data_IF_359744682177
#
_entry.id   IF_359744682177
#
_cell.length_a   1.000
_cell.length_b   1.000
_cell.length_c   1.000
_cell.angle_alpha   90.00
_cell.angle_beta   90.00
_cell.angle_gamma   90.00
#
_symmetry.space_group_name_H-M   'P 1'
#
loop_
_entity.id
_entity.type
_entity.pdbx_description
1 polymer ?
#
# COMPACT_ATOMS: atom_id res chain seq x y z
N UNK A 1 11.43 29.76 7.21
CA UNK A 1 12.47 29.94 7.42
C UNK A 1 12.86 29.46 9.10
N UNK A 2 13.95 28.71 9.59
CA UNK A 2 13.97 28.24 10.78
C UNK A 2 15.00 29.05 11.59
N UNK A 3 14.18 29.51 12.83
CA UNK A 3 14.63 30.29 13.31
C UNK A 3 15.75 29.81 14.61
N UNK A 4 16.35 30.49 15.10
CA UNK A 4 17.06 29.54 15.98
C UNK A 4 16.62 29.39 17.42
N UNK A 5 15.50 29.81 17.78
CA UNK A 5 14.33 28.81 19.07
C UNK A 5 14.14 27.84 18.85
N UNK A 6 13.24 27.28 16.84
CA UNK A 6 13.79 25.89 16.49
C UNK A 6 14.29 25.23 16.82
N UNK A 7 15.85 25.77 16.40
CA UNK A 7 17.00 24.58 16.69
C UNK A 7 17.27 24.55 18.31
N UNK A 8 16.55 26.08 19.00
CA UNK A 8 17.02 25.34 20.71
C UNK A 8 16.11 24.06 21.15
N UNK A 9 14.93 24.28 20.65
CA UNK A 9 13.62 23.13 20.84
C UNK A 9 14.25 21.75 20.58
N UNK A 10 14.56 22.00 19.24
CA UNK A 10 15.09 20.78 18.43
C UNK A 10 16.24 19.93 19.43
N UNK A 11 16.89 20.59 20.25
CA UNK A 11 18.11 20.20 20.64
C UNK A 11 17.96 20.29 22.25
N UNK A 12 16.89 20.57 22.69
CA UNK A 12 16.57 20.67 24.20
C UNK A 12 16.77 19.72 25.01
N UNK A 13 16.72 18.13 24.59
CA UNK A 13 17.51 16.71 25.28
C UNK A 13 18.12 16.34 25.57
N UNK A 14 19.37 17.41 24.69
CA UNK A 14 20.66 16.62 23.83
C UNK A 14 21.73 17.81 25.10
N UNK A 15 22.73 16.84 25.23
CA UNK A 15 23.73 17.40 26.36
C UNK A 15 24.58 18.39 25.27
N UNK A 16 24.45 19.36 26.37
CA UNK A 16 25.39 20.84 26.08
C UNK A 16 26.96 20.37 24.86
N UNK A 17 27.18 19.24 25.34
CA UNK A 17 29.20 18.94 24.75
C UNK A 17 28.80 18.12 23.60
N UNK A 18 27.17 17.70 23.50
CA UNK A 18 27.05 17.21 21.92
C UNK A 18 26.14 18.54 21.14
N UNK A 19 25.29 18.79 21.63
CA UNK A 19 25.37 20.25 20.59
C UNK A 19 26.50 20.65 19.85
N UNK A 20 27.37 21.13 20.92
CA UNK A 20 28.73 21.80 20.69
C UNK A 20 29.52 21.12 20.03
N UNK A 21 29.80 20.03 19.78
CA UNK A 21 30.44 19.22 18.43
C UNK A 21 30.07 19.03 17.59
N UNK A 22 28.58 18.91 17.28
CA UNK A 22 27.49 18.69 15.74
C UNK A 22 27.65 19.86 15.39
N UNK A 23 27.38 21.38 16.13
CA UNK A 23 28.08 22.76 15.79
C UNK A 23 29.09 23.12 15.23
N UNK A 24 29.97 22.55 15.65
CA UNK A 24 31.41 22.58 15.15
C UNK A 24 31.79 21.62 14.22
N UNK A 25 31.47 20.83 14.04
CA UNK A 25 31.57 19.81 12.77
C UNK A 25 30.32 20.29 11.25
N UNK A 26 29.27 20.85 11.62
CA UNK A 26 28.37 21.68 10.58
C UNK A 26 29.00 22.89 10.07
N UNK A 27 29.79 23.44 11.05
CA UNK A 27 29.89 24.91 10.45
C UNK A 27 31.84 24.81 10.17
N UNK A 28 32.30 23.30 10.11
CA UNK A 28 33.49 23.48 9.70
C UNK A 28 34.33 24.05 10.89
N UNK A 29 34.05 23.85 11.43
CA UNK A 29 35.29 24.55 13.10
C UNK A 29 34.68 25.63 13.28
N UNK A 30 33.83 26.81 12.64
CA UNK A 30 34.00 27.93 12.67
C UNK A 30 33.59 28.00 14.18
N UNK A 31 32.41 27.81 15.07
CA UNK A 31 31.80 28.28 16.19
C UNK A 31 31.17 26.75 16.32
N UNK A 32 31.05 26.56 17.81
CA UNK A 32 30.63 25.31 18.86
C UNK A 32 29.40 25.98 19.68
N UNK A 33 29.26 27.75 19.34
CA UNK A 33 27.94 27.78 19.57
C UNK A 33 26.75 28.03 19.46
N UNK A 34 25.64 27.61 19.51
CA UNK A 34 24.11 27.84 18.73
C UNK A 34 24.05 29.42 18.47
N UNK A 35 24.07 30.30 19.23
CA UNK A 35 23.77 31.75 19.14
C UNK A 35 24.67 32.43 18.12
N UNK A 36 25.73 31.67 17.79
CA UNK A 36 26.36 32.30 16.61
C UNK A 36 26.28 31.82 15.38
N UNK A 37 25.33 31.19 15.27
CA UNK A 37 25.00 30.37 13.59
C UNK A 37 24.65 31.41 12.78
N UNK A 38 24.16 31.80 11.73
CA UNK A 38 24.06 32.36 10.65
C UNK A 38 22.75 31.60 10.27
N UNK A 39 22.01 32.99 9.96
CA UNK A 39 20.62 32.37 9.42
C UNK A 39 20.61 31.14 8.10
N UNK A 40 21.91 31.18 7.53
CA UNK A 40 21.81 30.20 6.43
C UNK A 40 22.18 28.89 7.08
N UNK A 41 23.28 28.88 8.48
CA UNK A 41 23.90 27.61 8.73
C UNK A 41 22.21 27.03 9.69
N UNK A 42 21.35 27.87 10.50
CA UNK A 42 19.96 27.66 11.14
C UNK A 42 19.20 26.96 10.05
N UNK A 43 19.21 27.67 8.87
CA UNK A 43 17.96 26.29 7.74
C UNK A 43 18.30 25.34 7.54
N UNK A 44 19.98 25.21 7.33
CA UNK A 44 20.19 24.26 7.00
C UNK A 44 20.49 22.60 7.81
N UNK A 45 21.18 23.31 9.23
CA UNK A 45 20.79 22.59 10.45
C UNK A 45 19.52 22.37 10.70
N UNK A 46 18.58 22.56 10.89
CA UNK A 46 16.99 22.60 10.84
C UNK A 46 16.75 21.78 9.75
N UNK A 47 16.89 21.70 8.49
CA UNK A 47 16.65 20.99 7.67
C UNK A 47 16.95 19.50 7.55
N UNK A 48 18.70 19.29 8.12
CA UNK A 48 19.07 18.07 8.61
C UNK A 48 18.35 17.12 9.27
N UNK A 49 17.39 17.65 10.63
CA UNK A 49 17.43 17.16 11.87
C UNK A 49 15.52 17.13 11.73
N UNK A 50 15.12 17.78 10.31
CA UNK A 50 13.31 17.89 10.35
C UNK A 50 13.31 17.47 8.97
N UNK A 51 13.04 16.02 8.56
CA UNK A 51 12.16 15.81 7.48
C UNK A 51 11.29 16.75 6.68
N UNK A 52 11.82 16.93 5.24
CA UNK A 52 10.59 18.02 5.06
C UNK A 52 9.54 17.49 4.97
N UNK A 53 8.32 18.15 5.62
CA UNK A 53 7.00 17.47 5.53
C UNK A 53 6.45 17.84 4.18
N UNK A 54 7.13 18.04 2.96
CA UNK A 54 6.09 17.94 2.00
C UNK A 54 6.51 16.65 1.18
N UNK A 55 7.03 15.49 1.61
CA UNK A 55 7.54 14.16 1.32
C UNK A 55 6.48 13.33 2.47
N UNK A 56 6.32 13.71 3.47
CA UNK A 56 5.77 12.51 4.40
C UNK A 56 4.22 12.36 4.05
N UNK A 57 3.53 13.78 4.15
CA UNK A 57 2.12 13.30 3.49
C UNK A 57 1.59 12.57 2.34
N UNK A 58 3.11 12.94 1.38
CA UNK A 58 2.82 12.32 -0.21
C UNK A 58 3.15 10.99 0.27
N UNK A 59 3.95 10.46 0.68
CA UNK A 59 4.47 9.05 1.34
C UNK A 59 3.28 8.74 1.77
N UNK A 60 2.77 9.19 2.99
CA UNK A 60 2.00 8.52 3.33
C UNK A 60 0.40 8.28 2.97
N UNK A 61 -0.21 8.92 2.21
CA UNK A 61 -1.26 8.79 0.91
C UNK A 61 -0.70 7.77 0.25
N UNK A 62 0.70 7.76 -0.24
CA UNK A 62 0.99 6.66 -1.23
C UNK A 62 1.09 5.19 -0.70
N UNK A 63 1.88 5.12 0.68
CA UNK A 63 1.23 4.69 2.07
C UNK A 63 -0.19 3.84 1.79
N UNK A 64 -0.95 4.43 2.03
CA UNK A 64 -2.46 4.42 1.78
C UNK A 64 -3.42 4.11 0.98
N UNK A 65 -2.48 4.18 -0.09
CA UNK A 65 -2.83 3.64 -1.84
C UNK A 65 -2.42 2.43 -1.77
N UNK A 66 -1.26 2.16 -1.62
CA UNK A 66 -1.38 0.92 -1.37
C UNK A 66 -1.50 -0.50 -0.59
N UNK A 67 -1.67 -0.02 0.34
CA UNK A 67 -2.72 -0.63 1.60
C UNK A 67 -3.81 -1.30 0.91
N UNK A 68 -4.90 0.18 0.64
CA UNK A 68 -6.15 -0.79 -0.12
C UNK A 68 -5.80 -1.36 -1.10
N UNK A 69 -4.74 -0.83 -1.99
CA UNK A 69 -5.13 -1.94 -3.09
C UNK A 69 -4.22 -3.02 -2.62
N UNK A 70 -3.40 -3.61 -2.15
CA UNK A 70 -2.88 -4.73 -1.10
C UNK A 70 -4.37 -5.70 -1.01
N UNK A 71 -5.15 -5.18 -0.11
CA UNK A 71 -6.82 -5.32 0.58
C UNK A 71 -7.62 -6.13 -0.60
N UNK A 72 -7.81 -5.34 -1.71
CA UNK A 72 -8.43 -5.44 -2.75
C UNK A 72 -7.92 -6.50 -3.44
N UNK A 73 -7.03 -6.42 -4.27
CA UNK A 73 -6.47 -7.36 -4.75
C UNK A 73 -6.45 -9.02 -3.95
N UNK A 74 -6.26 -9.00 -2.59
CA UNK A 74 -6.12 -9.98 -2.04
C UNK A 74 -7.81 -10.53 -1.72
N UNK A 75 -8.69 -10.11 -1.81
CA UNK A 75 -9.98 -9.95 -1.77
C UNK A 75 -10.52 -10.52 -3.25
N UNK A 76 -9.70 -10.09 -4.25
CA UNK A 76 -10.30 -10.50 -5.77
C UNK A 76 -9.43 -12.02 -5.56
N UNK A 77 -8.57 -12.00 -5.26
CA UNK A 77 -7.76 -13.56 -5.32
C UNK A 77 -8.69 -14.77 -4.44
N UNK A 78 -8.78 -14.53 -3.45
CA UNK A 78 -9.90 -15.42 -2.32
C UNK A 78 -11.42 -15.48 -3.51
N UNK A 79 -11.96 -14.25 -3.94
CA UNK A 79 -13.28 -14.18 -4.62
C UNK A 79 -12.98 -15.57 -5.99
N UNK A 80 -11.43 -15.21 -6.44
CA UNK A 80 -11.46 -15.81 -7.84
C UNK A 80 -11.21 -17.46 -7.48
N UNK A 81 -10.74 -17.49 -6.68
CA UNK A 81 -10.84 -19.19 -6.00
C UNK A 81 -12.02 -19.87 -6.00
N UNK A 82 -12.83 -19.32 -4.79
CA UNK A 82 -14.13 -19.39 -4.61
C UNK A 82 -14.66 -19.68 -5.82
N UNK A 83 -14.54 -18.86 -7.17
CA UNK A 83 -15.75 -18.83 -8.47
C UNK A 83 -14.84 -19.53 -8.65
N UNK A 84 -13.77 -20.80 -8.41
CA UNK A 84 -13.08 -21.28 -9.56
C UNK A 84 -12.19 -21.19 -11.01
N UNK A 85 -11.89 -19.59 -10.95
CA UNK A 85 -11.17 -19.00 -11.96
C UNK A 85 -10.21 -19.35 -11.46
N UNK A 86 -9.65 -19.37 -10.34
CA UNK A 86 -8.05 -19.24 -9.92
C UNK A 86 -8.34 -21.04 -9.10
N UNK A 87 -7.06 -21.98 -9.31
CA UNK A 87 -6.44 -23.01 -9.12
C UNK A 87 -5.91 -22.68 -7.41
N UNK A 88 -5.87 -23.42 -6.55
CA UNK A 88 -5.13 -23.00 -5.01
C UNK A 88 -3.52 -23.46 -6.05
N UNK A 89 -2.86 -22.17 -5.27
CA UNK A 89 -1.40 -22.64 -5.80
C UNK A 89 -0.65 -22.10 -7.30
N UNK A 90 -1.92 -22.04 -7.64
CA UNK A 90 -1.29 -21.51 -9.50
C UNK A 90 -2.25 -20.35 -9.77
N UNK A 91 -1.53 -19.04 -10.47
CA UNK A 91 -2.01 -18.15 -11.07
C UNK A 91 -2.72 -18.22 -12.24
N UNK A 92 -1.61 -19.31 -13.10
CA UNK A 92 -1.90 -19.40 -14.77
C UNK A 92 -3.31 -18.99 -15.04
N UNK A 93 -3.87 -19.87 -14.98
CA UNK A 93 -5.66 -19.81 -15.08
C UNK A 93 -6.09 -18.59 -14.57
N UNK A 94 -5.96 -18.01 -13.50
CA UNK A 94 -6.61 -16.54 -13.22
C UNK A 94 -5.73 -15.73 -13.99
N UNK A 95 -4.44 -15.60 -14.45
CA UNK A 95 -3.91 -14.53 -15.40
C UNK A 95 -4.56 -14.89 -16.76
N UNK A 96 -4.87 -15.76 -17.22
CA UNK A 96 -5.17 -15.97 -18.59
C UNK A 96 -7.07 -15.62 -18.79
N UNK A 97 -7.10 -16.32 -17.47
CA UNK A 97 -8.77 -15.32 -17.47
C UNK A 97 -8.76 -13.81 -17.27
N UNK A 98 -8.16 -13.09 -16.81
CA UNK A 98 -7.81 -12.27 -16.57
C UNK A 98 -7.28 -11.33 -18.00
N UNK A 99 -7.05 -12.17 -19.00
CA UNK A 99 -6.66 -10.73 -20.24
C UNK A 99 -7.57 -11.54 -21.10
N UNK A 100 -8.76 -12.26 -21.02
CA UNK A 100 -9.73 -13.12 -21.68
C UNK A 100 -10.79 -12.61 -21.48
N UNK A 101 -11.49 -12.83 -20.02
CA UNK A 101 -12.82 -12.96 -19.67
C UNK A 101 -12.65 -11.33 -18.78
N UNK A 102 -11.97 -11.16 -18.46
CA UNK A 102 -12.17 -9.54 -17.52
C UNK A 102 -12.40 -8.74 -18.16
N UNK A 103 -12.91 -7.50 -17.13
CA UNK A 103 -13.86 -6.10 -17.79
C UNK A 103 -12.82 -5.66 -18.85
N UNK A 104 -11.25 -5.55 -17.99
CA UNK A 104 -10.34 -4.33 -18.08
C UNK A 104 -9.21 -5.30 -19.02
N UNK A 105 -9.06 -6.45 -18.84
CA UNK A 105 -8.32 -7.66 -20.19
C UNK A 105 -6.36 -7.57 -19.31
N UNK A 106 -6.20 -6.75 -18.50
CA UNK A 106 -5.00 -6.35 -17.90
C UNK A 106 -4.86 -7.35 -16.71
N UNK A 107 -3.51 -7.36 -16.29
CA UNK A 107 -2.84 -8.13 -15.58
C UNK A 107 -3.07 -7.47 -14.01
N UNK A 108 -3.38 -8.15 -12.74
CA UNK A 108 -4.64 -7.47 -11.58
C UNK A 108 -3.70 -6.39 -11.11
N UNK A 109 -2.02 -6.52 -11.25
CA UNK A 109 -1.34 -5.16 -10.81
C UNK A 109 -1.02 -3.86 -11.21
N UNK A 110 -1.94 -4.10 -12.89
CA UNK A 110 -2.20 -2.88 -13.42
C UNK A 110 -3.01 -1.84 -13.23
N UNK A 111 -4.22 -3.01 -12.56
CA UNK A 111 -5.32 -2.02 -12.08
C UNK A 111 -4.99 -0.91 -10.92
N UNK A 112 -6.12 0.39 -11.16
CA UNK A 112 -5.94 1.46 -10.40
C UNK A 112 -7.49 0.86 -9.00
N UNK A 113 -7.01 1.51 -7.89
CA UNK A 113 -8.36 1.01 -6.80
C UNK A 113 -9.82 1.27 -7.39
N UNK A 114 -10.27 1.95 -8.18
CA UNK A 114 -11.61 1.91 -9.02
C UNK A 114 -12.62 0.56 -9.72
N UNK A 115 -11.31 0.44 -11.26
CA UNK A 115 -11.20 -1.06 -11.67
C UNK A 115 -11.04 -2.19 -10.54
N UNK A 116 -10.36 -2.33 -9.53
CA UNK A 116 -10.58 -2.94 -8.89
C UNK A 116 -11.80 -3.51 -8.00
N UNK A 117 -12.47 -2.56 -7.75
CA UNK A 117 -13.75 -2.69 -6.93
C UNK A 117 -14.68 -2.99 -7.93
N UNK A 118 -14.64 -2.73 -9.22
CA UNK A 118 -15.53 -3.04 -10.77
C UNK A 118 -14.68 -4.13 -11.10
N UNK A 119 -13.94 -4.82 -10.94
CA UNK A 119 -13.57 -6.28 -11.08
C UNK A 119 -13.71 -7.22 -9.70
N UNK A 120 -13.71 -6.93 -8.70
CA UNK A 120 -14.50 -7.68 -7.74
C UNK A 120 -15.83 -7.66 -8.02
N UNK A 121 -16.59 -6.48 -8.10
CA UNK A 121 -18.22 -6.71 -8.49
C UNK A 121 -18.07 -7.79 -9.64
N UNK A 122 -17.70 -7.91 -10.94
CA UNK A 122 -17.78 -8.99 -11.85
C UNK A 122 -17.68 -10.46 -11.51
N UNK A 123 -16.34 -10.51 -10.54
CA UNK A 123 -16.36 -11.64 -9.86
C UNK A 123 -17.49 -12.24 -9.14
N UNK A 124 -17.99 -11.55 -7.99
CA UNK A 124 -18.92 -11.80 -7.12
C UNK A 124 -20.09 -12.18 -7.96
N UNK A 125 -20.35 -11.07 -9.14
CA UNK A 125 -21.78 -11.40 -9.98
C UNK A 125 -21.73 -13.01 -10.75
N UNK A 126 -20.36 -13.13 -11.24
CA UNK A 126 -20.03 -14.72 -11.75
C UNK A 126 -20.67 -15.47 -10.73
N UNK A 127 -19.77 -15.48 -9.44
CA UNK A 127 -20.20 -16.62 -8.35
C UNK A 127 -22.07 -16.73 -8.23
N UNK A 128 -22.56 -15.59 -8.29
CA UNK A 128 -24.08 -15.64 -7.73
C UNK A 128 -24.44 -16.00 -9.20
N UNK A 129 -24.14 -15.78 -10.03
CA UNK A 129 -24.85 -16.66 -11.34
C UNK A 129 -24.46 -18.37 -11.39
N UNK A 130 -23.53 -18.69 -10.56
CA UNK A 130 -22.91 -19.93 -10.55
C UNK A 130 -24.02 -20.91 -9.34
N UNK A 131 -24.21 -19.81 -8.38
CA UNK A 131 -24.59 -20.77 -7.32
C UNK A 131 -26.37 -20.57 -7.27
N UNK A 132 -26.93 -19.19 -8.12
CA UNK A 132 -28.11 -19.54 -8.67
C UNK A 132 -28.79 -20.46 -9.49
N UNK A 133 -27.41 -21.02 -10.76
CA UNK A 133 -27.76 -22.03 -11.84
C UNK A 133 -27.62 -23.46 -10.78
N UNK A 134 -26.21 -23.23 -9.94
CA UNK A 134 -26.15 -25.15 -9.16
C UNK A 134 -27.54 -25.18 -8.16
N UNK A 135 -28.81 -24.37 -8.54
CA UNK A 135 -29.85 -24.61 -7.75
C UNK A 135 -30.85 -25.67 -8.46
N UNK A 136 -30.43 -25.62 -9.99
CA UNK A 136 -31.17 -25.84 -10.89
C UNK A 136 -30.52 -27.37 -11.40
N UNK A 137 -31.78 -28.54 -11.38
CA UNK A 137 -30.89 -30.04 -11.29
C UNK A 137 -30.64 -29.84 -12.78
N UNK A 138 -29.80 -30.78 -12.98
CA UNK A 138 -29.36 -31.55 -14.26
C UNK A 138 -28.41 -30.45 -14.44
N UNK A 139 -27.71 -29.33 -14.74
CA UNK A 139 -27.24 -28.46 -14.89
C UNK A 139 -25.72 -28.56 -14.61
N UNK A 140 -24.91 -28.05 -15.40
CA UNK A 140 -23.09 -28.53 -15.03
C UNK A 140 -22.88 -27.72 -13.46
N UNK A 141 -23.75 -26.87 -13.08
CA UNK A 141 -23.13 -26.33 -11.89
C UNK A 141 -23.88 -26.91 -10.66
N UNK A 142 -24.92 -27.85 -10.86
CA UNK A 142 -25.71 -28.36 -10.55
C UNK A 142 -24.71 -29.80 -9.46
N UNK A 143 -24.06 -30.25 -10.68
CA UNK A 143 -23.03 -31.09 -11.03
C UNK A 143 -21.91 -30.84 -9.92
N UNK A 144 -21.66 -30.02 -10.16
CA UNK A 144 -19.70 -29.78 -9.66
C UNK A 144 -20.10 -28.84 -7.94
N UNK A 145 -21.23 -28.86 -7.79
CA UNK A 145 -21.72 -28.70 -6.13
C UNK A 145 -22.29 -29.70 -5.64
N UNK A 146 -22.94 -30.89 -6.12
CA UNK A 146 -23.43 -31.96 -5.64
C UNK A 146 -22.15 -32.75 -5.25
N UNK A 147 -20.58 -33.15 -6.29
CA UNK A 147 -19.81 -33.71 -6.21
C UNK A 147 -19.23 -33.21 -4.99
N UNK A 148 -18.63 -31.86 -5.09
CA UNK A 148 -18.46 -30.97 -3.71
C UNK A 148 -18.70 -30.93 -2.16
N UNK A 149 -20.16 -31.65 -2.15
CA UNK A 149 -21.00 -32.30 -1.22
C UNK A 149 -20.90 -33.48 -0.72
N UNK A 150 -20.46 -34.19 -1.59
CA UNK A 150 -20.02 -35.61 -1.85
C UNK A 150 -18.75 -35.97 -1.10
N UNK A 151 -17.82 -34.73 -1.16
CA UNK A 151 -16.23 -35.10 -0.75
C UNK A 151 -16.56 -34.30 0.73
N UNK A 152 -16.92 -33.53 1.16
CA UNK A 152 -17.33 -33.50 2.70
C UNK A 152 -18.06 -34.54 4.02
N UNK A 153 -18.43 -35.05 3.59
CA UNK A 153 -18.79 -36.75 4.33
C UNK A 153 -17.95 -37.67 4.30
#
# INVERSE_FOLDING_TARGET
MATLQDLKELFAERKPHQIAIEISGFTGFRTTVIDELTNDEINRLYALHTPMLKDVEAEYQAFKYELVSKAWKSKILAAAEKAGFKEPQSFHSFNNWMLTRSKFKKALNAHNIEELKELHRQIQAAISNNTRTARKPLTKAWWNHSEKLKNLN
#
